data_IF_289228010568
#
_entry.id   IF_289228010568
#
_cell.length_a   1.000
_cell.length_b   1.000
_cell.length_c   1.000
_cell.angle_alpha   90.00
_cell.angle_beta   90.00
_cell.angle_gamma   90.00
#
_symmetry.space_group_name_H-M   'P 1'
#
loop_
_entity.id
_entity.type
_entity.pdbx_description
1 polymer ?
#
# COMPACT_ATOMS: atom_id res chain seq x y z
N UNK A 1 15.50 -14.47 13.74
CA UNK A 1 15.64 -13.60 13.33
C UNK A 1 14.82 -13.10 12.10
N UNK A 2 14.40 -14.72 11.71
CA UNK A 2 13.55 -14.57 10.17
C UNK A 2 11.78 -14.23 10.50
N UNK A 3 12.18 -13.16 11.39
CA UNK A 3 11.09 -13.00 11.44
C UNK A 3 10.69 -11.87 11.43
N UNK A 4 11.87 -11.06 10.75
CA UNK A 4 11.32 -9.33 10.78
C UNK A 4 10.52 -9.63 9.43
N UNK A 5 10.75 -10.56 8.48
CA UNK A 5 10.03 -10.38 6.96
C UNK A 5 8.56 -10.93 7.53
N UNK A 6 8.11 -11.30 8.56
CA UNK A 6 6.67 -11.59 8.67
C UNK A 6 6.04 -10.55 9.22
N UNK A 7 6.75 -9.59 9.82
CA UNK A 7 6.25 -8.23 10.55
C UNK A 7 6.60 -7.24 9.80
N UNK A 8 6.35 -6.80 8.90
CA UNK A 8 6.40 -5.54 7.79
C UNK A 8 5.39 -4.66 8.22
N UNK A 9 6.46 -3.55 8.37
CA UNK A 9 5.22 -2.62 9.22
C UNK A 9 5.24 -1.64 7.96
N UNK A 10 3.97 -1.54 7.11
CA UNK A 10 3.75 -0.58 5.67
C UNK A 10 3.11 0.67 6.94
N UNK A 11 3.32 1.84 5.80
CA UNK A 11 2.99 3.17 6.66
C UNK A 11 1.80 3.59 5.68
N UNK A 12 0.59 3.59 6.39
CA UNK A 12 -0.29 3.74 5.61
C UNK A 12 -0.70 5.50 5.74
N UNK A 13 -0.61 6.65 4.80
CA UNK A 13 -0.69 8.13 4.80
C UNK A 13 -1.93 7.93 4.24
N UNK A 14 -3.56 8.72 4.78
CA UNK A 14 -4.53 9.25 3.64
C UNK A 14 -4.60 10.84 3.92
N UNK A 15 -4.28 10.98 2.46
CA UNK A 15 -4.39 12.26 2.10
C UNK A 15 -5.85 12.72 1.08
N UNK A 16 -6.67 13.64 1.45
CA UNK A 16 -8.01 13.65 0.87
C UNK A 16 -8.93 12.57 0.47
N UNK A 17 -8.51 11.90 -1.09
CA UNK A 17 -9.18 10.74 -1.29
C UNK A 17 -8.20 9.90 -1.65
N UNK A 18 -6.78 9.75 -1.26
CA UNK A 18 -5.66 9.16 -1.84
C UNK A 18 -5.43 8.42 -0.59
N UNK A 19 -4.76 7.33 -0.15
CA UNK A 19 -4.07 6.56 0.34
C UNK A 19 -2.85 6.49 -0.35
N UNK A 20 -1.62 6.67 0.40
CA UNK A 20 -0.56 6.16 0.21
C UNK A 20 0.51 5.15 1.30
N UNK A 21 0.84 4.52 0.42
CA UNK A 21 1.60 3.26 1.28
C UNK A 21 3.12 3.07 1.11
N UNK A 22 3.57 3.31 2.39
CA UNK A 22 4.96 2.88 1.97
C UNK A 22 5.38 2.12 2.72
N UNK A 23 7.03 1.61 2.20
CA UNK A 23 7.36 0.60 4.03
C UNK A 23 8.51 1.35 4.20
N UNK A 24 8.93 2.19 5.15
CA UNK A 24 10.01 3.09 5.71
C UNK A 24 11.00 2.05 5.83
N UNK A 25 12.80 2.87 5.50
CA UNK A 25 13.50 2.23 4.68
C UNK A 25 13.56 2.36 3.58
N UNK A 26 12.68 1.83 2.85
CA UNK A 26 13.09 1.52 0.97
C UNK A 26 12.48 2.97 0.69
N UNK A 27 12.72 2.74 -1.00
CA UNK A 27 11.76 3.82 -1.47
C UNK A 27 10.85 3.38 -2.22
N UNK A 28 10.37 2.52 -1.58
CA UNK A 28 8.90 1.44 -2.28
C UNK A 28 8.09 2.29 -1.68
N UNK A 29 6.42 2.55 -2.84
CA UNK A 29 5.80 3.76 -2.26
C UNK A 29 4.56 3.16 -3.60
N UNK A 30 3.44 3.12 -3.30
CA UNK A 30 2.47 3.23 -4.11
C UNK A 30 1.06 4.18 -3.67
N UNK A 31 0.15 4.28 -4.33
CA UNK A 31 -0.97 5.63 -4.54
C UNK A 31 -2.42 5.32 -4.67
N UNK A 32 -3.32 4.56 -3.89
CA UNK A 32 -4.28 4.62 -4.06
C UNK A 32 -6.00 5.36 -4.19
N UNK A 33 -6.39 5.20 -5.09
CA UNK A 33 -7.72 6.06 -4.95
C UNK A 33 -9.03 5.44 -5.40
N UNK A 34 -9.91 5.68 -5.12
CA UNK A 34 -11.04 5.16 -4.89
C UNK A 34 -11.91 5.99 -6.01
N UNK A 35 -11.96 5.92 -7.52
CA UNK A 35 -12.64 6.62 -8.51
C UNK A 35 -14.49 6.29 -8.24
N UNK A 36 -14.73 7.26 -8.52
CA UNK A 36 -16.50 7.59 -8.13
C UNK A 36 -17.10 6.22 -8.30
N UNK A 37 -17.16 5.73 -10.29
CA UNK A 37 -17.41 5.00 -10.49
C UNK A 37 -17.06 3.33 -10.12
N UNK A 38 -15.80 3.58 -9.26
CA UNK A 38 -15.23 1.95 -9.54
C UNK A 38 -15.25 1.90 -8.03
N UNK A 39 -16.00 0.13 -7.62
CA UNK A 39 -16.35 -0.39 -6.99
C UNK A 39 -14.92 -0.84 -6.15
N UNK A 40 -14.03 -0.62 -6.33
CA UNK A 40 -12.64 -1.02 -5.48
C UNK A 40 -11.66 -0.14 -5.70
N UNK A 41 -10.59 0.28 -5.19
CA UNK A 41 -9.31 1.12 -5.15
C UNK A 41 -8.61 0.59 -6.28
N UNK A 42 -8.06 1.77 -7.12
CA UNK A 42 -6.75 2.03 -7.93
C UNK A 42 -5.63 2.22 -7.63
N UNK A 43 -4.52 1.26 -8.10
CA UNK A 43 -3.28 1.97 -7.96
C UNK A 43 -2.92 2.93 -8.70
N UNK A 44 -1.77 3.99 -8.31
CA UNK A 44 -1.13 4.47 -9.40
C UNK A 44 0.08 5.21 -8.64
N UNK A 45 1.37 5.62 -9.51
CA UNK A 45 2.33 6.13 -8.71
C UNK A 45 3.18 5.02 -8.03
N UNK A 46 3.80 3.97 -8.49
CA UNK A 46 4.34 2.84 -7.93
C UNK A 46 5.82 3.47 -7.95
N UNK A 47 6.53 3.11 -7.12
CA UNK A 47 7.38 3.10 -6.99
C UNK A 47 8.48 2.12 -6.55
N UNK A 48 9.15 1.32 -6.76
CA UNK A 48 9.74 0.54 -6.37
C UNK A 48 11.14 0.74 -5.42
N UNK A 49 12.41 -0.40 -5.13
CA UNK A 49 13.14 -0.42 -4.57
C UNK A 49 14.14 -1.60 -5.15
N UNK A 50 14.97 -1.28 -5.91
CA UNK A 50 16.59 -2.24 -6.18
C UNK A 50 17.22 -3.40 -5.08
N UNK A 51 17.36 -1.81 -4.03
CA UNK A 51 18.35 -2.50 -3.19
C UNK A 51 17.30 -3.23 -2.22
N UNK A 52 16.39 -3.39 -1.82
CA UNK A 52 15.42 -3.63 -0.74
C UNK A 52 15.75 -5.40 -1.17
N UNK A 53 15.54 -5.86 -0.15
CA UNK A 53 15.00 -7.44 0.05
C UNK A 53 14.09 -7.59 0.00
N UNK A 54 12.95 -7.22 -0.76
CA UNK A 54 11.71 -7.33 -0.84
C UNK A 54 11.42 -6.75 -2.16
N UNK A 55 10.92 -7.86 -3.16
CA UNK A 55 10.70 -7.75 -4.30
C UNK A 55 9.34 -6.77 -4.29
N UNK A 56 9.07 -6.09 -5.83
CA UNK A 56 7.98 -4.78 -5.79
C UNK A 56 6.75 -5.69 -5.63
N UNK A 57 7.14 -7.16 -6.39
CA UNK A 57 5.28 -8.11 -6.44
C UNK A 57 5.05 -8.03 -4.97
N UNK A 58 5.98 -8.75 -4.03
CA UNK A 58 5.64 -8.91 -2.56
C UNK A 58 5.28 -7.50 -2.20
N UNK A 59 5.95 -6.61 -2.08
CA UNK A 59 5.44 -5.22 -1.46
C UNK A 59 3.82 -4.58 -1.99
N UNK A 60 3.77 -4.39 -3.47
CA UNK A 60 2.34 -4.72 -4.14
C UNK A 60 1.31 -5.17 -3.44
N UNK A 61 1.43 -6.92 -3.20
CA UNK A 61 0.29 -7.44 -3.12
C UNK A 61 0.00 -7.24 -1.53
N UNK A 62 1.04 -6.69 0.14
CA UNK A 62 1.00 -6.89 0.83
C UNK A 62 0.12 -5.37 0.98
N UNK A 63 0.65 -3.89 0.32
CA UNK A 63 0.42 -2.76 0.26
C UNK A 63 -1.57 -3.07 -0.18
N UNK A 64 -1.38 -3.85 -0.92
CA UNK A 64 -3.13 -3.56 -1.27
C UNK A 64 -3.80 -4.15 -0.23
N UNK A 65 -3.63 -5.43 0.50
CA UNK A 65 -4.07 -5.87 1.98
C UNK A 65 -4.36 -4.72 2.70
N UNK A 66 -3.45 -3.92 3.33
CA UNK A 66 -3.69 -2.95 3.90
C UNK A 66 -4.06 -1.88 3.35
N UNK A 67 -4.06 -1.39 2.17
CA UNK A 67 -4.97 -0.27 1.41
C UNK A 67 -6.18 -0.64 1.93
N UNK A 68 -6.53 -1.92 1.08
CA UNK A 68 -8.42 -2.40 1.26
C UNK A 68 -8.58 -2.18 2.76
N UNK A 69 -7.79 -2.50 3.70
CA UNK A 69 -8.70 -2.98 4.88
C UNK A 69 -8.44 -1.09 5.83
N UNK A 70 -7.66 -0.09 5.17
CA UNK A 70 -7.80 1.02 5.32
C UNK A 70 -9.43 1.81 4.88
N UNK A 71 -9.27 1.68 3.67
CA UNK A 71 -10.61 1.74 3.03
C UNK A 71 -11.53 1.54 3.23
N UNK A 72 -12.03 0.07 3.95
CA UNK A 72 -12.94 -0.49 4.07
C UNK A 72 -13.26 0.26 5.51
N UNK A 73 -12.23 0.44 6.51
CA UNK A 73 -12.23 1.32 8.12
C UNK A 73 -12.82 2.81 7.42
N UNK A 74 -12.80 3.43 6.27
CA UNK A 74 -12.81 4.94 6.36
C UNK A 74 -14.28 5.12 5.21
N UNK A 75 -14.82 3.65 5.23
CA UNK A 75 -16.36 3.36 4.39
C UNK A 75 -15.89 3.91 2.92
N UNK A 76 -14.92 3.97 2.49
CA UNK A 76 -14.54 3.96 1.09
C UNK A 76 -15.47 3.09 -0.34
N UNK A 77 -15.29 1.58 0.33
CA UNK A 77 -15.29 0.43 -0.04
C UNK A 77 -16.29 -0.03 0.61
N UNK A 78 -16.95 -1.59 0.26
CA UNK A 78 -17.70 -1.89 0.92
C UNK A 78 -16.84 -3.24 2.04
#
# INVERSE_FOLDING_TARGET
MERMFATLRLRIEVEDDVLMVTLPGTTFRVIYSKPRKSPGLVAFGVHGDKHAGLSQVDFLARAWRVANDKARELGWIA
#
